data_IF_829575055449
#
_entry.id   IF_829575055449
#
_cell.length_a   1.000
_cell.length_b   1.000
_cell.length_c   1.000
_cell.angle_alpha   90.00
_cell.angle_beta   90.00
_cell.angle_gamma   90.00
#
_symmetry.space_group_name_H-M   'P 1'
#
loop_
_entity.id
_entity.type
_entity.pdbx_description
1 polymer ?
#
# COMPACT_ATOMS: atom_id res chain seq x y z
N UNK A 1 1.74 3.90 -18.34
CA UNK A 1 2.61 2.43 -17.55
C UNK A 1 1.87 2.50 -16.15
N UNK A 2 1.59 2.10 -15.64
CA UNK A 2 1.05 1.83 -14.39
C UNK A 2 2.70 2.12 -13.75
N UNK A 3 2.84 2.15 -12.20
CA UNK A 3 4.21 1.91 -11.48
C UNK A 3 3.83 0.59 -10.91
N UNK A 4 5.06 -0.70 -11.09
CA UNK A 4 5.29 -1.35 -10.34
C UNK A 4 4.92 -1.42 -9.00
N UNK A 5 3.86 -1.41 -8.07
CA UNK A 5 3.60 -1.07 -6.71
C UNK A 5 2.62 -2.19 -6.69
N UNK A 6 2.76 -2.05 -5.35
CA UNK A 6 1.78 -2.77 -3.80
C UNK A 6 1.63 -1.62 -3.21
N UNK A 7 0.27 -1.86 -2.56
CA UNK A 7 -0.63 -0.63 -2.09
C UNK A 7 -0.99 -1.65 -0.64
N UNK A 8 -0.69 -1.02 0.46
CA UNK A 8 -1.41 -1.46 1.74
C UNK A 8 -2.43 -1.20 2.26
N UNK A 9 -3.88 -0.62 2.31
CA UNK A 9 -4.89 0.48 2.28
C UNK A 9 -5.63 0.21 3.39
N UNK A 10 -6.12 1.24 4.05
CA UNK A 10 -7.08 1.28 5.43
C UNK A 10 -8.81 1.60 4.53
N UNK A 11 -9.01 1.28 4.55
CA UNK A 11 -11.18 1.71 4.65
C UNK A 11 -11.72 1.75 5.69
N UNK A 12 -11.76 3.48 6.12
CA UNK A 12 -12.58 3.52 7.49
C UNK A 12 -14.03 3.55 7.22
N UNK A 13 -15.31 3.43 8.28
CA UNK A 13 -16.55 3.67 7.79
C UNK A 13 -16.69 5.14 8.34
N UNK A 14 -17.33 5.71 7.72
CA UNK A 14 -17.94 7.43 7.76
C UNK A 14 -17.72 7.46 9.31
N UNK A 15 -18.17 6.70 10.10
CA UNK A 15 -17.77 6.88 11.76
C UNK A 15 -16.85 7.37 12.25
N UNK A 16 -15.35 7.25 11.60
CA UNK A 16 -14.30 7.47 11.83
C UNK A 16 -13.82 9.11 11.58
N UNK A 17 -14.76 9.62 10.63
CA UNK A 17 -14.02 10.39 10.13
C UNK A 17 -14.89 11.96 10.98
N UNK A 18 -14.73 13.05 11.05
CA UNK A 18 -15.12 14.13 11.83
C UNK A 18 -16.62 14.41 10.77
N UNK A 19 -17.48 15.66 11.56
CA UNK A 19 -18.48 15.42 11.00
C UNK A 19 -18.75 16.19 9.65
N UNK A 20 -17.88 17.16 9.39
CA UNK A 20 -17.47 17.97 8.23
C UNK A 20 -16.98 17.09 7.42
N UNK A 21 -16.16 16.60 7.63
CA UNK A 21 -15.28 15.11 6.50
C UNK A 21 -16.54 13.89 5.91
N UNK A 22 -17.58 13.76 7.12
CA UNK A 22 -18.10 12.68 6.67
C UNK A 22 -19.71 13.49 5.56
N UNK A 23 -19.83 14.30 5.59
CA UNK A 23 -20.65 15.08 4.91
C UNK A 23 -20.29 14.96 3.19
N UNK A 24 -18.92 15.55 3.39
CA UNK A 24 -18.05 15.45 2.57
C UNK A 24 -17.73 14.20 1.37
N UNK A 25 -17.49 13.12 2.62
CA UNK A 25 -17.26 12.38 1.95
C UNK A 25 -18.75 11.21 1.12
N UNK A 26 -19.81 11.27 1.84
CA UNK A 26 -20.72 11.08 1.31
C UNK A 26 -21.47 11.62 -0.08
N UNK A 27 -21.10 12.98 0.19
CA UNK A 27 -21.26 13.86 -1.07
C UNK A 27 -20.76 13.35 -2.66
N UNK A 28 -19.15 12.98 -1.88
CA UNK A 28 -17.92 12.65 -2.83
C UNK A 28 -18.29 11.24 -3.10
N UNK A 29 -19.08 10.48 -2.68
CA UNK A 29 -19.51 8.86 -3.19
C UNK A 29 -20.57 8.93 -4.27
N UNK A 30 -21.45 9.64 -4.03
CA UNK A 30 -22.17 10.15 -5.18
C UNK A 30 -21.93 10.98 -6.12
N UNK A 31 -21.15 11.74 -6.29
CA UNK A 31 -20.20 12.28 -7.70
C UNK A 31 -20.19 11.21 -8.64
N UNK A 32 -20.29 11.84 -9.75
CA UNK A 32 -20.31 10.98 -11.02
C UNK A 32 -18.95 11.74 -11.64
N UNK A 33 -17.95 12.53 -11.27
CA UNK A 33 -16.71 12.89 -11.58
C UNK A 33 -15.61 12.72 -10.90
N UNK A 34 -15.40 11.43 -10.01
CA UNK A 34 -14.78 10.92 -9.14
C UNK A 34 -13.89 9.75 -10.59
N UNK A 35 -12.86 9.59 -9.84
CA UNK A 35 -11.83 8.39 -10.41
C UNK A 35 -12.36 7.28 -10.09
N UNK A 36 -13.18 6.30 -11.33
CA UNK A 36 -13.14 4.86 -10.53
C UNK A 36 -11.94 3.91 -9.97
N UNK A 37 -11.95 3.37 -9.16
CA UNK A 37 -11.17 2.41 -8.82
C UNK A 37 -10.09 1.69 -9.86
N UNK A 38 -10.88 1.58 -11.11
CA UNK A 38 -9.85 1.17 -12.18
C UNK A 38 -8.93 2.15 -12.46
N UNK A 39 -8.99 3.39 -12.29
CA UNK A 39 -8.46 3.88 -12.80
C UNK A 39 -8.04 5.04 -12.00
N UNK A 40 -8.61 5.20 -10.67
CA UNK A 40 -7.43 5.49 -9.88
C UNK A 40 -6.34 5.79 -9.79
N UNK A 41 -5.08 4.74 -9.53
CA UNK A 41 -3.76 4.47 -9.70
C UNK A 41 -3.54 5.60 -10.68
N UNK A 42 -4.17 5.00 -12.35
CA UNK A 42 -3.66 5.58 -13.19
C UNK A 42 -3.94 7.54 -13.18
N UNK A 43 -4.92 7.47 -12.92
CA UNK A 43 -5.12 9.30 -12.43
C UNK A 43 -4.67 10.01 -11.24
N UNK A 44 -3.38 9.16 -10.31
CA UNK A 44 -2.94 9.83 -9.22
C UNK A 44 -1.30 9.85 -9.90
N UNK A 45 -0.97 8.71 -10.87
CA UNK A 45 0.44 8.87 -11.43
C UNK A 45 0.45 9.97 -12.58
N UNK A 46 -0.87 10.10 -13.10
CA UNK A 46 -0.56 10.87 -14.33
C UNK A 46 -0.67 12.32 -13.58
N UNK A 47 -1.78 12.50 -12.68
CA UNK A 47 -1.73 13.90 -12.19
C UNK A 47 0.49 14.03 -11.67
N UNK A 48 0.98 13.00 -10.68
CA UNK A 48 2.31 13.14 -10.15
C UNK A 48 2.71 13.42 -11.52
N UNK A 49 3.05 12.78 -12.61
CA UNK A 49 4.18 12.88 -13.65
C UNK A 49 4.18 14.15 -13.99
N UNK A 50 2.75 14.37 -14.42
CA UNK A 50 2.76 15.78 -14.62
C UNK A 50 3.35 17.23 -14.21
N UNK A 51 3.42 17.02 -12.75
CA UNK A 51 3.77 17.76 -12.18
C UNK A 51 5.02 17.44 -11.74
N UNK A 52 5.79 16.48 -11.91
CA UNK A 52 6.98 16.10 -11.77
C UNK A 52 8.34 16.60 -13.08
N UNK A 53 7.58 16.71 -14.22
CA UNK A 53 7.97 17.04 -15.76
C UNK A 53 7.67 18.70 -15.40
N UNK A 54 6.80 19.33 -14.66
CA UNK A 54 6.95 20.60 -14.49
C UNK A 54 8.34 21.44 -14.42
N UNK A 55 8.40 23.28 -15.15
CA UNK A 55 9.43 23.48 -14.66
C UNK A 55 9.40 24.96 -13.66
N UNK A 56 9.31 25.23 -12.47
CA UNK A 56 10.28 24.17 -11.76
C UNK A 56 9.49 22.98 -11.58
N UNK A 57 9.99 21.66 -11.35
CA UNK A 57 9.41 20.40 -10.55
C UNK A 57 8.74 20.98 -9.40
N UNK A 58 7.46 19.74 -9.28
CA UNK A 58 6.21 19.64 -7.87
C UNK A 58 6.78 18.76 -7.41
N UNK A 59 7.61 18.03 -6.98
CA UNK A 59 7.44 16.80 -6.05
C UNK A 59 6.30 16.73 -5.53
N UNK A 60 5.85 17.40 -4.51
CA UNK A 60 4.31 17.53 -3.69
C UNK A 60 3.49 18.32 -4.15
N UNK A 61 2.28 17.94 -4.36
CA UNK A 61 0.76 18.73 -4.60
C UNK A 61 1.07 19.98 -4.18
N UNK A 62 0.28 21.51 -4.74
CA UNK A 62 0.22 22.35 -3.39
C UNK A 62 -1.04 22.13 -2.74
N UNK A 63 -2.23 21.39 -2.94
CA UNK A 63 -3.36 21.07 -2.05
C UNK A 63 -3.40 19.63 -1.89
N UNK A 64 -4.25 18.79 -0.84
CA UNK A 64 -4.35 17.85 -0.71
C UNK A 64 -5.15 16.96 -1.65
N UNK A 65 -5.46 16.10 -1.95
CA UNK A 65 -6.01 15.50 -3.31
C UNK A 65 -7.37 15.22 -2.31
N UNK A 66 -8.68 15.49 -3.17
CA UNK A 66 -10.11 15.57 -2.72
C UNK A 66 -10.83 13.86 -2.66
N UNK A 67 -9.71 13.20 -3.37
CA UNK A 67 -10.12 11.83 -3.94
C UNK A 67 -9.85 10.73 -2.97
N UNK A 68 -11.01 9.86 -2.35
CA UNK A 68 -10.73 8.59 -1.79
C UNK A 68 -11.37 7.61 -2.75
N UNK A 69 -10.63 6.17 -2.53
CA UNK A 69 -10.97 4.82 -2.70
C UNK A 69 -12.22 4.52 -1.99
N UNK A 70 -13.21 3.86 -2.44
CA UNK A 70 -14.55 3.91 -1.61
C UNK A 70 -14.64 2.20 -1.80
N UNK A 71 -15.11 1.78 -0.97
CA UNK A 71 -15.64 0.57 -0.89
C UNK A 71 -17.35 0.17 -0.14
N UNK A 72 -18.23 -0.41 -0.66
CA UNK A 72 -19.28 -0.92 0.00
C UNK A 72 -19.27 -2.09 0.14
N UNK A 73 -19.46 -2.57 1.41
CA UNK A 73 -19.90 -4.02 1.97
C UNK A 73 -21.21 -3.42 2.76
N UNK A 74 -22.29 -4.32 2.21
CA UNK A 74 -23.90 -4.03 2.37
C UNK A 74 -24.21 -2.50 2.14
N UNK A 75 -25.00 -1.93 3.05
CA UNK A 75 -25.03 -0.60 3.18
C UNK A 75 -24.38 0.31 3.37
N UNK A 76 -22.80 -0.44 4.28
CA UNK A 76 -21.73 0.65 5.08
C UNK A 76 -21.14 1.46 3.96
N UNK A 77 -20.49 2.26 4.00
CA UNK A 77 -19.86 3.02 3.18
C UNK A 77 -18.23 2.91 3.89
N UNK A 78 -17.01 2.39 3.25
CA UNK A 78 -15.75 2.71 3.23
C UNK A 78 -14.69 3.49 2.51
N UNK A 79 -14.22 4.55 3.42
CA UNK A 79 -13.78 5.49 3.10
C UNK A 79 -11.83 5.34 2.83
N UNK A 80 -11.49 5.31 1.75
CA UNK A 80 -9.63 5.08 2.21
C UNK A 80 -9.12 6.70 1.34
N UNK A 81 -9.04 7.60 2.05
CA UNK A 81 -8.44 8.89 1.03
C UNK A 81 -7.29 8.56 1.10
N UNK A 82 -6.78 9.35 -0.27
CA UNK A 82 -5.61 8.81 -1.42
C UNK A 82 -4.62 10.06 -0.79
N UNK A 83 -4.97 10.96 0.30
CA UNK A 83 -3.52 11.53 1.14
C UNK A 83 -2.36 11.70 0.19
N UNK A 84 -2.94 12.23 -1.09
CA UNK A 84 -1.46 12.55 -2.13
C UNK A 84 -0.59 13.25 -0.85
N UNK A 85 -0.60 14.74 -1.33
CA UNK A 85 0.45 15.44 -0.57
C UNK A 85 0.72 15.22 0.53
N UNK A 86 0.21 14.41 1.75
CA UNK A 86 0.65 13.87 2.87
C UNK A 86 1.92 13.01 2.65
N UNK A 87 1.34 11.86 1.24
CA UNK A 87 2.39 10.68 1.22
C UNK A 87 3.55 11.47 0.19
N UNK A 88 3.76 12.20 -0.72
CA UNK A 88 4.19 12.67 -1.50
C UNK A 88 5.70 13.60 -0.62
N UNK A 89 5.08 14.54 0.57
CA UNK A 89 5.44 14.87 1.72
C UNK A 89 6.71 13.94 2.36
N UNK A 90 6.48 12.62 2.67
CA UNK A 90 7.20 11.85 3.63
C UNK A 90 8.01 11.02 2.14
N UNK A 91 7.41 10.59 1.22
CA UNK A 91 8.34 10.03 0.38
C UNK A 91 9.26 11.12 -0.30
N UNK A 92 8.81 12.79 -0.44
CA UNK A 92 10.10 13.57 -0.86
C UNK A 92 11.27 13.65 0.61
N UNK A 93 10.45 13.46 1.58
CA UNK A 93 11.71 13.43 3.06
C UNK A 93 12.63 12.21 3.43
N UNK A 94 11.77 10.70 2.49
CA UNK A 94 12.98 10.07 2.51
C UNK A 94 13.74 9.47 1.69
N UNK A 95 13.37 10.20 0.40
CA UNK A 95 14.48 10.31 -0.84
C UNK A 95 15.27 11.48 -0.73
N UNK A 96 14.75 12.52 0.07
CA UNK A 96 16.47 13.26 0.55
C UNK A 96 17.28 12.71 1.25
N UNK A 97 16.64 12.25 2.49
CA UNK A 97 17.82 11.27 3.09
C UNK A 97 18.55 10.34 2.92
N UNK A 98 17.74 9.29 1.72
CA UNK A 98 18.42 8.54 0.95
C UNK A 98 19.69 8.55 -0.37
N UNK A 99 18.82 10.07 -0.20
CA UNK A 99 20.04 10.25 -1.68
C UNK A 99 21.13 11.06 -1.68
N UNK A 100 22.34 11.24 -2.44
CA UNK A 100 23.08 11.93 -2.19
C UNK A 100 23.01 13.30 -2.14
N UNK A 101 23.47 14.47 -1.61
CA UNK A 101 22.87 15.77 -1.62
C UNK A 101 23.21 16.35 -3.49
N UNK A 102 24.32 16.14 -3.77
CA UNK A 102 24.58 16.63 -5.44
C UNK A 102 23.64 15.97 -6.43
N UNK A 103 23.15 14.81 -6.06
CA UNK A 103 22.21 14.27 -6.95
C UNK A 103 20.82 14.98 -6.65
N UNK A 104 20.05 15.22 -5.37
CA UNK A 104 19.07 15.73 -5.32
C UNK A 104 18.97 16.75 -5.98
N UNK A 105 20.08 17.87 -5.94
CA UNK A 105 20.46 19.02 -6.43
C UNK A 105 19.76 19.04 -7.86
N UNK A 106 20.48 18.16 -8.44
CA UNK A 106 19.98 17.95 -10.26
C UNK A 106 18.46 17.19 -10.19
N UNK A 107 17.72 16.33 -9.54
CA UNK A 107 16.43 16.58 -9.69
C UNK A 107 15.61 17.57 -8.99
N UNK A 108 15.55 17.96 -7.97
CA UNK A 108 15.08 19.60 -7.65
C UNK A 108 15.80 20.63 -7.13
N UNK A 109 15.56 21.66 -7.61
CA UNK A 109 16.10 22.82 -6.98
C UNK A 109 16.15 23.45 -5.05
N UNK A 110 17.15 23.68 -4.81
CA UNK A 110 17.51 23.51 -3.28
C UNK A 110 16.30 24.50 -2.83
N UNK A 111 16.41 25.72 -3.62
CA UNK A 111 14.44 26.23 -2.88
C UNK A 111 13.80 25.94 -2.69
N UNK A 112 13.44 24.83 -4.11
CA UNK A 112 12.65 24.00 -3.88
C UNK A 112 12.25 22.83 -2.91
N UNK A 113 13.40 22.47 -2.51
CA UNK A 113 13.54 21.40 -1.80
C UNK A 113 13.52 21.90 -0.02
N UNK A 114 14.26 23.17 0.12
CA UNK A 114 13.88 23.92 1.11
C UNK A 114 12.68 24.03 1.61
N UNK A 115 11.38 24.80 0.87
CA UNK A 115 10.37 25.37 0.36
C UNK A 115 9.41 24.09 1.15
N UNK A 116 9.49 22.94 0.37
CA UNK A 116 9.23 21.58 0.93
C UNK A 116 9.51 21.22 1.91
N UNK A 117 10.30 21.82 2.96
CA UNK A 117 10.57 20.68 4.05
C UNK A 117 9.87 21.86 5.13
N UNK A 118 10.04 23.19 4.68
CA UNK A 118 9.44 24.07 5.48
C UNK A 118 7.92 23.90 5.70
N UNK A 119 6.92 24.02 4.47
CA UNK A 119 5.74 23.71 4.47
C UNK A 119 5.07 22.35 5.23
N UNK A 120 6.24 21.14 4.99
CA UNK A 120 6.24 20.03 6.00
C UNK A 120 5.99 20.30 7.39
N UNK A 121 7.30 20.71 7.54
CA UNK A 121 7.05 21.17 8.97
C UNK A 121 5.94 22.20 9.84
N UNK A 122 5.43 23.43 8.99
CA UNK A 122 4.41 23.68 8.90
C UNK A 122 2.82 23.11 9.13
N UNK A 123 2.80 22.14 8.46
CA UNK A 123 1.90 21.16 8.42
C UNK A 123 2.04 20.21 10.10
N UNK A 124 3.23 19.66 10.03
CA UNK A 124 3.48 18.84 11.42
C UNK A 124 2.95 19.66 12.52
N UNK A 125 3.15 21.20 12.37
CA UNK A 125 2.85 21.95 13.99
C UNK A 125 1.41 22.23 13.88
N UNK A 126 0.79 22.47 12.79
CA UNK A 126 -0.83 22.70 12.82
C UNK A 126 -1.46 21.41 13.03
N UNK A 127 -1.02 19.88 12.27
CA UNK A 127 -2.22 18.92 12.29
C UNK A 127 -1.49 18.22 13.24
N UNK A 128 -0.62 17.97 14.51
CA UNK A 128 -0.38 17.57 15.12
C UNK A 128 0.17 16.15 14.96
N UNK A 129 0.77 15.09 16.04
CA UNK A 129 0.59 13.31 15.38
C UNK A 129 -0.12 13.06 14.95
N UNK A 130 -1.47 12.90 15.09
CA UNK A 130 -2.32 12.24 14.70
C UNK A 130 -2.74 12.27 12.90
N UNK A 131 -2.26 13.33 12.02
CA UNK A 131 -2.46 13.95 10.74
C UNK A 131 -1.27 13.34 10.12
N UNK A 132 -0.07 12.40 11.03
CA UNK A 132 0.85 12.05 9.80
C UNK A 132 0.20 10.38 9.43
N UNK A 133 -0.86 10.05 9.74
CA UNK A 133 -1.26 8.55 9.54
C UNK A 133 -1.60 8.91 8.44
N UNK A 134 -1.04 7.74 7.58
CA UNK A 134 -1.39 7.46 6.17
C UNK A 134 -2.35 6.16 5.91
N UNK A 135 -3.36 6.33 5.43
CA UNK A 135 -4.46 5.48 5.25
C UNK A 135 -3.52 4.38 4.00
N UNK A 136 -2.69 4.39 3.36
CA UNK A 136 -1.73 4.05 2.14
C UNK A 136 -0.30 3.77 2.73
N UNK A 137 -0.09 2.23 2.41
CA UNK A 137 1.16 2.25 2.25
C UNK A 137 1.77 1.82 0.96
N UNK A 138 2.86 1.94 0.15
CA UNK A 138 3.35 1.55 -0.72
C UNK A 138 4.81 1.55 -0.77
N UNK A 139 5.17 0.18 -1.52
CA UNK A 139 6.44 -0.45 -1.83
C UNK A 139 6.39 -0.55 -3.51
N UNK A 140 7.53 -0.33 -4.39
CA UNK A 140 7.82 -0.46 -5.72
C UNK A 140 8.20 -1.96 -6.09
N UNK A 141 8.06 -2.91 -7.11
CA UNK A 141 8.77 -4.26 -7.24
C UNK A 141 8.39 -5.51 -6.59
N UNK A 142 8.13 -4.96 -5.12
CA UNK A 142 7.69 -6.61 -4.68
C UNK A 142 6.45 -6.14 -3.24
N UNK A 143 5.86 -7.31 -3.13
CA UNK A 143 5.26 -7.19 -1.37
C UNK A 143 6.01 -7.69 -0.06
N UNK A 144 6.34 -6.86 1.14
CA UNK A 144 6.97 -6.98 1.71
C UNK A 144 5.91 -8.52 2.92
N UNK A 145 6.82 -9.35 3.20
CA UNK A 145 6.41 -10.56 3.43
C UNK A 145 5.50 -9.76 5.08
N UNK A 146 5.73 -8.93 5.62
CA UNK A 146 4.96 -8.18 6.95
C UNK A 146 3.34 -8.05 6.72
N UNK A 147 3.12 -7.50 5.50
CA UNK A 147 2.19 -7.30 4.73
C UNK A 147 1.19 -8.36 4.64
N UNK A 148 1.54 -9.80 4.00
CA UNK A 148 0.71 -10.48 4.34
C UNK A 148 0.04 -10.92 5.45
N UNK A 149 0.89 -10.75 6.71
CA UNK A 149 0.36 -11.37 8.01
C UNK A 149 -1.14 -11.27 8.56
N UNK A 150 -1.62 -9.87 8.28
CA UNK A 150 -3.14 -9.77 8.35
C UNK A 150 -4.15 -10.57 7.57
N UNK A 151 -3.87 -11.39 6.73
CA UNK A 151 -4.77 -11.69 5.92
C UNK A 151 -5.07 -13.49 5.55
N UNK A 152 -5.71 -13.91 5.40
CA UNK A 152 -6.06 -15.34 5.22
C UNK A 152 -5.84 -15.64 3.65
N UNK A 153 -5.31 -16.88 3.12
CA UNK A 153 -5.29 -17.19 1.75
C UNK A 153 -6.78 -17.36 1.31
N UNK A 154 -7.75 -17.41 1.77
CA UNK A 154 -9.18 -17.06 1.79
C UNK A 154 -9.62 -16.26 0.87
N UNK A 155 -9.19 -14.91 2.06
CA UNK A 155 -9.78 -13.59 1.68
C UNK A 155 -9.08 -13.17 0.51
N UNK A 156 -8.65 -14.06 -0.45
CA UNK A 156 -7.88 -13.77 -1.90
C UNK A 156 -9.12 -13.47 -2.95
N UNK A 157 -9.19 -12.69 -3.79
CA UNK A 157 -9.63 -11.99 -5.22
C UNK A 157 -8.59 -12.00 -6.17
N UNK A 158 -8.73 -12.70 -7.30
CA UNK A 158 -8.17 -12.88 -8.42
C UNK A 158 -8.83 -12.47 -9.91
N UNK A 159 -8.44 -11.75 -10.40
CA UNK A 159 -8.78 -11.32 -11.80
C UNK A 159 -7.86 -11.74 -12.90
N UNK A 160 -7.87 -12.39 -14.30
CA UNK A 160 -6.67 -12.13 -14.65
C UNK A 160 -7.19 -11.41 -16.17
N UNK A 161 -8.33 -10.88 -16.34
CA UNK A 161 -8.60 -10.11 -17.77
C UNK A 161 -8.57 -11.24 -18.69
N UNK A 162 -9.81 -10.89 -19.50
CA UNK A 162 -10.18 -12.12 -20.48
C UNK A 162 -9.23 -11.39 -21.73
N UNK A 163 -8.18 -12.11 -22.42
CA UNK A 163 -7.59 -11.81 -24.00
C UNK A 163 -8.59 -12.12 -25.11
N UNK A 164 -9.12 -10.83 -25.16
CA UNK A 164 -9.59 -11.46 -26.76
C UNK A 164 -8.71 -10.96 -27.44
N UNK A 165 -8.39 -11.90 -28.70
CA UNK A 165 -7.92 -11.87 -29.45
C UNK A 165 -7.91 -10.64 -30.58
N UNK A 166 -7.04 -9.67 -30.65
CA UNK A 166 -7.64 -9.04 -31.96
C UNK A 166 -7.56 -7.50 -31.27
N UNK A 167 -7.30 -6.84 -30.11
CA UNK A 167 -7.60 -5.19 -29.32
C UNK A 167 -6.80 -4.74 -29.08
N UNK A 168 -5.95 -4.05 -29.57
CA UNK A 168 -4.84 -3.23 -29.45
C UNK A 168 -4.24 -3.21 -28.21
N UNK A 169 -3.17 -3.63 -27.52
CA UNK A 169 -2.16 -3.66 -26.60
C UNK A 169 -2.48 -2.47 -26.19
N UNK A 170 -2.77 -1.29 -26.15
CA UNK A 170 -2.30 0.08 -25.65
C UNK A 170 -3.68 -0.24 -24.53
N UNK A 171 -4.88 -0.58 -24.59
CA UNK A 171 -6.10 -0.12 -23.77
C UNK A 171 -6.65 -1.14 -23.05
N UNK A 172 -5.81 -2.10 -22.32
CA UNK A 172 -5.85 -3.62 -21.79
C UNK A 172 -5.88 -3.82 -19.98
N UNK A 173 -5.19 -2.56 -19.74
CA UNK A 173 -4.47 -2.46 -18.26
C UNK A 173 -5.97 -2.63 -17.54
N UNK A 174 -6.81 -2.59 -17.65
CA UNK A 174 -8.22 -2.63 -16.80
C UNK A 174 -8.94 -3.68 -16.27
N UNK A 175 -8.25 -4.91 -16.78
CA UNK A 175 -8.98 -6.27 -16.12
C UNK A 175 -7.88 -7.10 -14.89
N UNK A 176 -7.17 -7.09 -15.01
CA UNK A 176 -6.29 -7.66 -13.94
C UNK A 176 -5.64 -7.36 -12.83
N UNK A 177 -5.80 -7.95 -12.10
CA UNK A 177 -6.34 -7.76 -10.26
C UNK A 177 -5.90 -8.27 -9.64
N UNK A 178 -5.41 -8.46 -8.27
CA UNK A 178 -4.77 -9.27 -7.51
C UNK A 178 -5.19 -8.67 -5.66
N UNK A 179 -5.96 -8.96 -5.23
CA UNK A 179 -6.36 -8.23 -3.93
C UNK A 179 -6.72 -9.38 -2.87
N UNK A 180 -6.16 -8.72 -1.47
CA UNK A 180 -6.54 -9.94 -0.32
C UNK A 180 -7.32 -8.76 0.39
N UNK A 181 -8.66 -8.95 1.31
CA UNK A 181 -9.39 -7.74 2.50
C UNK A 181 -9.98 -8.76 3.11
N UNK A 182 -9.52 -7.79 4.77
CA UNK A 182 -10.17 -8.37 5.98
C UNK A 182 -10.55 -7.69 6.22
N UNK A 183 -11.04 -8.09 7.51
CA UNK A 183 -11.73 -6.61 9.07
C UNK A 183 -10.42 -6.21 9.75
N UNK A 184 -10.59 -5.19 9.99
CA UNK A 184 -9.73 -4.68 10.66
C UNK A 184 -9.48 -5.63 12.11
N UNK A 185 -10.68 -6.38 12.59
CA UNK A 185 -10.32 -6.77 13.71
C UNK A 185 -9.46 -8.12 13.82
N UNK A 186 -9.95 -9.06 12.37
CA UNK A 186 -9.20 -10.36 11.54
C UNK A 186 -7.40 -9.63 11.70
N UNK A 187 -7.33 -8.50 10.70
CA UNK A 187 -6.26 -8.20 10.65
C UNK A 187 -5.20 -8.27 11.99
N UNK A 188 -5.91 -7.14 12.54
CA UNK A 188 -5.19 -6.97 14.24
C UNK A 188 -5.35 -8.29 15.21
N UNK A 189 -6.27 -9.16 14.88
CA UNK A 189 -5.64 -10.55 15.78
C UNK A 189 -4.94 -11.50 14.62
N UNK A 190 -4.60 -11.46 13.81
CA UNK A 190 -3.41 -12.13 12.89
C UNK A 190 -1.97 -11.52 13.00
N UNK A 191 -2.18 -9.98 12.87
CA UNK A 191 -1.07 -9.76 13.77
C UNK A 191 -0.10 -9.42 15.11
N UNK A 192 -0.96 -9.85 15.83
CA UNK A 192 -1.04 -9.82 17.07
C UNK A 192 -0.55 -11.39 17.64
N UNK A 193 -1.05 -12.34 17.05
CA UNK A 193 -1.11 -13.87 17.24
C UNK A 193 0.93 -13.91 16.39
N UNK A 194 0.77 -13.14 15.24
CA UNK A 194 1.98 -13.52 14.93
C UNK A 194 3.66 -12.90 15.72
N UNK A 195 3.55 -11.42 16.28
CA UNK A 195 4.19 -11.14 17.18
C UNK A 195 4.43 -11.87 18.29
N UNK A 196 3.24 -12.62 18.94
CA UNK A 196 3.39 -13.64 20.20
C UNK A 196 4.38 -14.94 19.00
N UNK A 197 4.09 -15.00 17.88
CA UNK A 197 4.78 -16.41 17.96
C UNK A 197 6.39 -16.00 17.50
N UNK A 198 6.78 -14.78 16.83
CA UNK A 198 8.02 -14.43 16.63
C UNK A 198 9.06 -14.24 18.07
N UNK A 199 7.84 -13.25 19.18
CA UNK A 199 8.62 -13.18 20.03
C UNK A 199 9.19 -14.08 21.39
N UNK A 200 8.36 -15.35 21.08
CA UNK A 200 8.42 -16.49 21.89
C UNK A 200 9.42 -17.57 20.86
N UNK A 201 9.62 -17.68 19.67
CA UNK A 201 10.10 -18.06 19.19
C UNK A 201 11.92 -17.78 18.55
N UNK A 202 11.86 -16.73 18.40
CA UNK A 202 13.07 -15.61 17.80
C UNK A 202 13.66 -14.69 18.22
N UNK A 203 13.42 -14.44 19.43
CA UNK A 203 13.59 -12.89 20.40
C UNK A 203 13.76 -11.83 19.60
N UNK A 204 14.42 -11.04 19.74
CA UNK A 204 14.20 -9.56 19.03
C UNK A 204 15.27 -9.47 17.40
N UNK A 205 14.43 -10.21 16.43
CA UNK A 205 15.01 -9.89 14.79
C UNK A 205 14.33 -9.40 13.89
N UNK A 206 14.98 -8.28 13.06
CA UNK A 206 14.65 -7.38 12.24
C UNK A 206 12.97 -7.91 11.81
N UNK A 207 12.68 -8.93 11.63
CA UNK A 207 11.11 -9.57 11.33
C UNK A 207 10.15 -9.45 12.44
N UNK A 208 10.40 -8.92 13.73
CA UNK A 208 10.06 -8.37 14.80
C UNK A 208 9.40 -7.20 14.21
N UNK A 209 10.30 -6.06 13.95
CA UNK A 209 10.05 -4.81 13.90
C UNK A 209 9.30 -4.21 12.36
N UNK A 210 9.08 -5.08 11.31
CA UNK A 210 8.33 -5.23 10.40
C UNK A 210 6.60 -5.59 10.74
N UNK A 211 6.57 -6.76 11.22
CA UNK A 211 5.41 -7.06 12.10
C UNK A 211 5.12 -6.11 12.98
N UNK A 212 5.59 -5.95 13.61
CA UNK A 212 5.05 -4.51 14.58
C UNK A 212 4.93 -3.39 14.23
N UNK A 213 5.44 -3.16 13.12
CA UNK A 213 5.79 -1.54 12.68
C UNK A 213 3.85 -1.59 12.26
N UNK A 214 3.39 -2.91 11.49
CA UNK A 214 2.58 -3.23 10.76
C UNK A 214 1.43 -3.38 11.98
N UNK A 215 1.06 -4.01 12.76
CA UNK A 215 0.45 -3.86 14.31
C UNK A 215 -0.06 -2.39 14.33
N UNK A 216 1.29 -1.71 14.79
CA UNK A 216 0.94 -0.53 15.27
C UNK A 216 0.36 0.47 14.34
N UNK A 217 0.64 0.26 13.22
CA UNK A 217 0.10 1.34 12.12
C UNK A 217 -1.33 0.72 11.90
N UNK A 218 -1.85 -0.04 12.24
CA UNK A 218 -2.89 -1.00 12.34
C UNK A 218 -4.09 -0.04 13.45
N UNK A 219 -3.49 -0.44 14.45
CA UNK A 219 -3.97 0.08 15.50
C UNK A 219 -4.81 1.33 15.51
N UNK A 220 -3.40 2.66 14.93
CA UNK A 220 -3.88 3.60 14.80
C UNK A 220 -5.39 4.05 14.00
N UNK A 221 -6.07 2.95 13.56
CA UNK A 221 -7.27 3.21 12.71
C UNK A 221 -8.79 2.97 13.62
N UNK A 222 -9.66 2.93 12.98
CA UNK A 222 -11.21 2.79 13.60
C UNK A 222 -11.05 0.81 13.28
N UNK A 223 -11.85 0.64 14.66
CA UNK A 223 -11.84 -1.07 14.59
C UNK A 223 -12.35 -1.97 13.93
N UNK A 224 -13.87 -1.11 13.27
CA UNK A 224 -14.40 -1.52 11.86
C UNK A 224 -14.21 -1.34 10.79
N UNK A 225 -12.97 -0.91 10.34
CA UNK A 225 -12.77 -0.60 9.31
C UNK A 225 -12.06 -2.14 8.51
N UNK A 226 -11.78 -1.77 7.29
CA UNK A 226 -11.36 -3.00 6.12
C UNK A 226 -9.99 -2.82 6.31
N UNK A 227 -8.75 -3.88 5.74
CA UNK A 227 -7.27 -3.66 5.35
C UNK A 227 -7.77 -4.60 4.30
N UNK A 228 -7.08 -3.78 3.18
CA UNK A 228 -6.48 -4.43 1.61
C UNK A 228 -5.42 -4.41 1.50
N UNK A 229 -4.98 -5.64 0.90
CA UNK A 229 -3.60 -5.65 -0.07
C UNK A 229 -3.68 -5.67 -1.75
N UNK A 230 -2.95 -4.52 -2.09
CA UNK A 230 -3.62 -4.81 -3.66
C UNK A 230 -2.31 -4.59 -4.27
N UNK A 231 -2.36 -5.62 -5.04
CA UNK A 231 -1.12 -5.60 -5.77
C UNK A 231 -0.97 -5.65 -6.66
N UNK A 232 -1.58 -4.48 -7.53
CA UNK A 232 -1.61 -2.96 -8.23
C UNK A 232 -0.74 -3.08 -9.26
N UNK A 233 0.68 -2.81 -9.82
CA UNK A 233 0.87 -2.52 -11.13
C UNK A 233 2.08 -4.34 -10.89
N UNK A 234 2.14 -4.65 -9.42
CA UNK A 234 2.91 -5.89 -9.66
C UNK A 234 2.38 -6.79 -10.50
N UNK A 235 1.25 -6.87 -10.96
CA UNK A 235 0.09 -8.38 -11.53
C UNK A 235 0.80 -8.28 -12.77
N UNK A 236 1.45 -7.15 -13.62
CA UNK A 236 1.99 -6.81 -14.76
C UNK A 236 3.28 -7.43 -14.91
N UNK A 237 3.95 -8.03 -13.75
CA UNK A 237 5.45 -8.83 -13.99
C UNK A 237 5.58 -9.58 -13.36
N UNK A 238 4.11 -10.37 -13.41
CA UNK A 238 4.07 -12.09 -13.31
C UNK A 238 3.31 -12.70 -14.19
N UNK A 239 3.18 -13.80 -14.63
CA UNK A 239 2.57 -14.49 -15.63
C UNK A 239 0.99 -15.04 -15.29
N UNK A 240 0.23 -15.47 -15.75
CA UNK A 240 -1.36 -15.93 -15.09
C UNK A 240 -1.15 -16.88 -14.23
N UNK A 241 -0.18 -18.10 -14.95
CA UNK A 241 0.35 -19.26 -14.30
C UNK A 241 0.81 -19.27 -12.74
N UNK A 242 1.93 -18.20 -12.64
CA UNK A 242 2.72 -17.38 -11.02
C UNK A 242 1.83 -16.44 -10.67
N UNK A 243 0.99 -16.01 -10.78
CA UNK A 243 -0.22 -15.29 -10.10
C UNK A 243 -1.31 -16.38 -9.44
N UNK A 244 -1.40 -17.07 -10.13
CA UNK A 244 -2.80 -18.66 -9.90
C UNK A 244 -2.24 -19.13 -8.92
N UNK A 245 -0.95 -19.12 -8.94
CA UNK A 245 -0.02 -20.10 -8.21
C UNK A 245 0.60 -19.40 -7.13
N UNK A 246 0.55 -18.32 -6.87
CA UNK A 246 0.86 -17.41 -5.52
C UNK A 246 -0.42 -17.66 -4.66
N UNK A 247 0.71 -18.14 -3.53
CA UNK A 247 0.22 -18.42 -1.77
C UNK A 247 0.43 -17.96 -1.15
N UNK A 248 1.11 -16.73 -0.71
CA UNK A 248 2.14 -15.78 -0.22
C UNK A 248 1.58 -15.86 1.08
N UNK A 249 0.49 -15.56 1.36
CA UNK A 249 -0.37 -15.15 2.28
C UNK A 249 -0.43 -16.69 3.14
N UNK A 250 -0.92 -18.10 2.49
CA UNK A 250 -0.95 -18.76 3.10
C UNK A 250 0.25 -19.70 3.56
N UNK A 251 1.69 -19.88 2.47
CA UNK A 251 2.67 -19.78 3.10
C UNK A 251 3.49 -19.31 4.03
N UNK A 252 2.95 -17.98 4.39
CA UNK A 252 3.43 -17.14 5.75
C UNK A 252 2.20 -17.67 6.56
N UNK A 253 1.71 -17.93 6.81
CA UNK A 253 0.20 -18.63 7.95
C UNK A 253 0.96 -19.61 8.25
N UNK A 254 0.92 -20.75 7.60
CA UNK A 254 1.70 -21.96 7.62
C UNK A 254 3.32 -22.06 8.37
N UNK A 255 3.54 -20.98 7.88
CA UNK A 255 5.11 -20.66 8.30
C UNK A 255 5.10 -20.49 10.10
N UNK A 256 4.26 -19.66 10.06
CA UNK A 256 4.30 -19.44 11.56
C UNK A 256 3.16 -19.90 12.42
N UNK A 257 2.51 -20.48 11.75
CA UNK A 257 2.03 -22.30 12.44
C UNK A 257 2.64 -23.26 12.81
N UNK A 258 3.60 -23.35 11.71
CA UNK A 258 4.46 -24.17 12.12
C UNK A 258 5.67 -24.11 13.30
N UNK A 259 6.08 -22.63 13.22
CA UNK A 259 7.00 -22.01 14.21
C UNK A 259 6.58 -22.26 15.89
N UNK A 260 5.19 -21.98 15.42
CA UNK A 260 4.38 -21.98 16.85
C UNK A 260 3.79 -23.68 18.03
N UNK A 261 4.30 -24.62 16.28
CA UNK A 261 4.18 -25.75 16.70
C UNK A 261 5.51 -26.45 16.90
N UNK A 262 6.29 -25.95 16.67
CA UNK A 262 7.64 -26.53 16.43
C UNK A 262 7.81 -27.52 15.58
N UNK A 263 7.23 -27.72 14.37
CA UNK A 263 7.48 -28.09 13.31
C UNK A 263 8.46 -26.67 12.30
N UNK A 264 9.32 -26.96 12.59
CA UNK A 264 10.94 -25.48 12.21
C UNK A 264 11.07 -25.89 10.59
N UNK A 265 11.61 -27.04 10.66
CA UNK A 265 11.56 -27.34 9.41
C UNK A 265 10.54 -26.79 8.32
N UNK A 266 9.27 -27.23 8.45
CA UNK A 266 8.57 -27.03 7.59
C UNK A 266 8.36 -25.21 7.51
N UNK A 267 8.26 -25.17 8.94
CA UNK A 267 8.27 -23.17 8.95
C UNK A 267 8.81 -22.69 8.34
N UNK A 268 10.49 -22.96 7.95
CA UNK A 268 11.90 -22.00 7.48
C UNK A 268 11.44 -22.71 5.52
N UNK A 269 10.98 -23.52 5.31
CA UNK A 269 10.68 -24.40 4.26
C UNK A 269 9.51 -22.99 3.78
N UNK A 270 8.15 -22.99 4.43
CA UNK A 270 7.37 -22.11 3.97
C UNK A 270 7.79 -20.89 3.39
N UNK A 271 8.62 -20.27 4.88
CA UNK A 271 8.87 -19.22 4.59
C UNK A 271 9.94 -18.33 3.60
N UNK A 272 10.79 -19.47 3.56
CA UNK A 272 12.00 -19.04 2.36
C UNK A 272 11.09 -19.53 1.01
N UNK A 273 10.38 -19.83 0.41
CA UNK A 273 9.36 -20.24 -0.41
C UNK A 273 8.73 -18.05 -1.12
N UNK A 274 8.08 -17.90 0.38
CA UNK A 274 7.80 -16.38 0.36
C UNK A 274 8.94 -15.64 -0.19
N UNK A 275 9.80 -15.36 0.60
CA UNK A 275 10.88 -15.11 0.28
C UNK A 275 11.81 -14.89 -0.77
N UNK A 276 11.92 -15.91 -1.18
CA UNK A 276 12.82 -16.21 -2.57
C UNK A 276 11.58 -15.83 -3.93
N UNK A 277 10.30 -16.03 -3.90
CA UNK A 277 9.36 -15.39 -4.59
C UNK A 277 9.63 -13.89 -5.02
N UNK A 278 9.73 -13.00 -3.70
CA UNK A 278 9.40 -12.02 -3.48
C UNK A 278 10.85 -11.10 -4.15
N UNK A 279 12.07 -11.71 -3.67
CA UNK A 279 13.76 -11.30 -3.98
C UNK A 279 13.50 -11.37 -5.30
N UNK A 280 13.51 -12.42 -6.16
CA UNK A 280 13.57 -12.52 -7.51
C UNK A 280 12.76 -11.21 -8.20
N UNK A 281 11.56 -11.27 -7.62
CA UNK A 281 10.97 -9.84 -8.40
C UNK A 281 11.17 -8.65 -7.86
N UNK A 282 12.37 -8.49 -6.84
CA UNK A 282 12.78 -6.91 -6.50
C UNK A 282 14.17 -7.13 -7.66
N UNK A 283 14.54 -8.35 -7.62
CA UNK A 283 15.90 -8.58 -8.99
C UNK A 283 15.38 -7.88 -9.98
N UNK A 284 14.42 -7.57 -10.68
CA UNK A 284 13.50 -7.10 -11.75
C UNK A 284 13.88 -5.47 -11.80
N UNK A 285 13.76 -4.99 -10.11
CA UNK A 285 13.92 -3.49 -10.21
C UNK A 285 15.86 -3.13 -10.55
N UNK A 286 16.20 -4.10 -10.27
CA UNK A 286 18.05 -3.96 -10.59
C UNK A 286 18.22 -3.98 -11.88
N UNK A 287 17.15 -4.89 -12.80
CA UNK A 287 17.76 -4.91 -14.30
C UNK A 287 17.10 -4.23 -14.80
N UNK A 288 16.16 -2.81 -14.47
CA UNK A 288 16.41 -1.54 -15.19
C UNK A 288 16.77 -0.53 -15.15
#
# INVERSE_FOLDING_TARGET
>A
MLPYAAYLRVYEPLTAFAESERKVWADYADSRDRPRRANALNAEHSESVMRLLGMPPQPVPAQESPNAYLRRVEDRLYVCPWQTRLRSWLAFSRLRGTTPAKLMDRLVPKGVAEQIADDFDRFKRQAGSSALRTHIRTTAWHVPPSWFVPFDGNERWLVLGSATPGQDVKTTATGRNLIYVTSMAQARRRAARALNVLRRHLGDVSANFDVEDIARWLEEFHPHSLVELDYGGLVHLMDDDALQADQSVAELSAALTGLDTGQEELAYAMYQRVILRWKSMQQLESAN
#
